data_IF_851916435556
#
_entry.id   IF_851916435556
#
_cell.length_a   1.000
_cell.length_b   1.000
_cell.length_c   1.000
_cell.angle_alpha   90.00
_cell.angle_beta   90.00
_cell.angle_gamma   90.00
#
_symmetry.space_group_name_H-M   'P 1'
#
loop_
_entity.id
_entity.type
_entity.pdbx_description
1 polymer ?
#
# COMPACT_ATOMS: atom_id res chain seq x y z
N UNK A 1 18.89 -12.14 2.24
CA UNK A 1 19.38 -10.70 2.61
C UNK A 1 18.94 -9.18 1.83
N UNK A 2 19.29 -10.12 0.33
CA UNK A 2 18.51 -8.77 -0.56
C UNK A 2 17.31 -8.50 -0.98
N UNK A 3 16.55 -9.92 -1.21
CA UNK A 3 15.26 -10.27 -1.47
C UNK A 3 13.99 -9.22 -0.58
N UNK A 4 14.17 -9.29 0.23
CA UNK A 4 13.07 -9.23 1.22
C UNK A 4 13.36 -7.81 1.36
N UNK A 5 14.30 -6.84 1.16
CA UNK A 5 14.26 -5.50 1.11
C UNK A 5 13.92 -4.75 -0.27
N UNK A 6 14.09 -5.76 -1.48
CA UNK A 6 13.69 -5.46 -3.23
C UNK A 6 12.08 -5.86 -2.81
N UNK A 7 11.70 -6.34 -2.22
CA UNK A 7 9.97 -6.60 -2.05
C UNK A 7 9.48 -5.37 -1.23
N UNK A 8 9.77 -5.03 -0.37
CA UNK A 8 9.23 -4.29 0.87
C UNK A 8 9.34 -2.69 -0.24
N UNK A 9 10.56 -2.60 -0.84
CA UNK A 9 10.89 -1.19 -1.50
C UNK A 9 10.10 -0.82 -2.50
N UNK A 10 9.53 -2.29 -3.60
CA UNK A 10 8.81 -2.17 -4.64
C UNK A 10 7.49 -2.28 -4.12
N UNK A 11 6.80 -2.63 -2.70
CA UNK A 11 5.05 -2.39 -1.61
C UNK A 11 5.26 -0.99 -1.30
N UNK A 12 6.46 -0.74 -0.83
CA UNK A 12 6.19 0.96 -0.25
C UNK A 12 6.48 1.92 -1.76
N UNK A 13 6.97 1.92 -2.96
CA UNK A 13 6.47 2.71 -3.99
C UNK A 13 5.49 2.43 -4.26
N UNK A 14 4.59 1.36 -4.54
CA UNK A 14 3.71 1.32 -5.11
C UNK A 14 2.32 1.65 -4.37
N UNK A 15 2.66 1.22 -3.09
CA UNK A 15 1.82 1.76 -2.03
C UNK A 15 1.80 3.35 -1.64
N UNK A 16 2.88 3.61 -1.97
CA UNK A 16 3.18 5.45 -1.96
C UNK A 16 2.24 5.78 -3.25
N UNK A 17 2.58 5.56 -4.28
CA UNK A 17 2.41 6.55 -5.46
C UNK A 17 0.64 5.76 -5.34
N UNK A 18 -0.35 4.74 -5.34
CA UNK A 18 -1.52 4.62 -5.09
C UNK A 18 -2.24 5.59 -3.78
N UNK A 19 -1.53 5.83 -3.15
CA UNK A 19 -1.76 6.66 -1.59
C UNK A 19 -1.96 8.20 -1.77
N UNK A 20 -1.08 8.38 -2.74
CA UNK A 20 -0.62 9.86 -3.63
C UNK A 20 -2.04 10.22 -4.55
N UNK A 21 -1.97 9.12 -5.45
CA UNK A 21 -3.11 9.43 -6.47
C UNK A 21 -4.81 9.54 -5.50
N UNK A 22 -4.47 8.15 -4.59
CA UNK A 22 -6.16 8.50 -3.67
C UNK A 22 -6.06 9.78 -2.81
N UNK A 23 -5.46 10.26 -2.31
CA UNK A 23 -5.06 11.53 -1.85
C UNK A 23 -5.99 12.78 -2.64
N UNK A 24 -5.06 12.30 -3.95
CA UNK A 24 -5.13 13.54 -5.13
C UNK A 24 -6.53 13.50 -5.50
N UNK A 25 -7.12 12.45 -5.82
CA UNK A 25 -8.80 12.33 -6.37
C UNK A 25 -9.57 12.51 -4.96
N UNK A 26 -8.89 12.14 -3.92
CA UNK A 26 -10.08 12.73 -2.99
C UNK A 26 -10.11 14.31 -2.65
N UNK A 27 -9.21 15.13 -2.67
CA UNK A 27 -9.12 16.22 -2.85
C UNK A 27 -9.70 16.96 -4.20
N UNK A 28 -9.40 16.83 -5.00
CA UNK A 28 -10.40 16.93 -6.40
C UNK A 28 -11.83 16.54 -6.15
N UNK A 29 -12.04 15.58 -5.59
CA UNK A 29 -13.75 15.14 -5.15
C UNK A 29 -14.38 16.16 -4.26
N UNK A 30 -13.69 16.42 -2.95
CA UNK A 30 -14.17 17.15 -1.62
C UNK A 30 -14.30 18.59 -2.93
N UNK A 31 -13.06 19.78 -2.91
CA UNK A 31 -13.05 20.87 -3.17
C UNK A 31 -13.10 20.78 -4.91
N UNK A 32 -12.98 20.23 -6.13
CA UNK A 32 -13.29 20.67 -7.05
C UNK A 32 -14.70 20.40 -7.64
N UNK A 33 -15.33 19.52 -7.17
CA UNK A 33 -16.92 18.86 -8.54
C UNK A 33 -17.69 19.07 -7.64
N UNK A 34 -17.84 18.61 -6.15
CA UNK A 34 -19.36 18.73 -5.20
C UNK A 34 -20.00 17.26 -5.45
N UNK A 35 -19.27 16.49 -6.33
CA UNK A 35 -19.41 14.78 -6.65
C UNK A 35 -18.62 14.19 -5.10
N UNK A 36 -20.00 13.61 -4.44
CA UNK A 36 -20.53 12.49 -3.47
C UNK A 36 -19.39 11.26 -4.20
N UNK A 37 -19.52 11.07 -5.60
CA UNK A 37 -18.94 9.93 -6.19
C UNK A 37 -17.31 10.06 -6.24
N UNK A 38 -16.82 11.01 -6.71
CA UNK A 38 -15.35 11.21 -7.07
C UNK A 38 -14.90 11.58 -5.18
N UNK A 39 -15.33 11.86 -4.49
CA UNK A 39 -14.79 11.53 -3.37
C UNK A 39 -15.19 10.02 -2.24
N UNK A 40 -16.05 9.36 -3.09
CA UNK A 40 -16.40 8.01 -2.48
C UNK A 40 -15.22 7.15 -3.30
N UNK A 41 -15.21 7.26 -4.60
CA UNK A 41 -14.04 6.70 -5.18
C UNK A 41 -11.94 7.32 -4.54
N UNK A 42 -12.04 8.29 -4.14
CA UNK A 42 -11.01 9.13 -3.56
C UNK A 42 -10.70 7.84 -2.16
N UNK A 43 -11.87 8.25 -1.28
CA UNK A 43 -11.87 6.78 -0.33
C UNK A 43 -11.65 5.57 -0.36
N UNK A 44 -11.86 5.15 -1.28
CA UNK A 44 -11.62 3.57 -2.16
C UNK A 44 -10.52 3.36 -2.21
N UNK A 45 -9.71 4.35 -2.77
CA UNK A 45 -8.43 4.35 -3.36
C UNK A 45 -7.99 4.46 -1.90
N UNK A 46 -7.56 5.20 -1.17
CA UNK A 46 -6.75 5.20 -0.05
C UNK A 46 -6.77 4.37 0.97
N UNK A 47 -8.35 3.48 1.06
CA UNK A 47 -8.27 2.39 1.56
C UNK A 47 -7.91 1.29 1.20
N UNK A 48 -8.36 0.64 -0.12
CA UNK A 48 -6.90 0.11 -0.57
C UNK A 48 -5.69 0.89 -0.79
N UNK A 49 -5.07 1.29 -0.79
CA UNK A 49 -3.82 1.58 -1.01
C UNK A 49 -2.90 1.50 1.16
N UNK A 50 -4.03 1.90 1.80
CA UNK A 50 -3.63 0.90 3.39
C UNK A 50 -3.80 -0.38 3.00
N UNK A 51 -4.71 -1.31 2.64
CA UNK A 51 -4.67 -2.79 2.57
C UNK A 51 -3.49 -3.69 1.46
N UNK A 52 -3.28 -2.72 0.60
CA UNK A 52 -1.93 -2.90 -0.36
C UNK A 52 -0.60 -2.78 0.59
N UNK A 53 -0.63 -1.74 1.39
CA UNK A 53 0.84 -1.07 2.14
C UNK A 53 0.39 -2.63 3.13
N UNK A 54 0.12 -2.84 4.04
CA UNK A 54 -0.51 -3.53 5.06
C UNK A 54 0.01 -5.60 4.68
N UNK A 55 -0.15 -5.31 3.48
CA UNK A 55 0.08 -7.16 2.72
C UNK A 55 1.36 -7.20 2.72
N UNK A 56 1.57 -6.40 1.56
CA UNK A 56 3.28 -5.97 1.53
C UNK A 56 4.53 -6.07 3.00
N UNK A 57 3.58 -5.40 3.91
CA UNK A 57 4.29 -5.77 5.33
C UNK A 57 4.48 -6.77 5.76
N UNK A 58 3.32 -7.50 6.00
CA UNK A 58 3.18 -8.76 6.23
C UNK A 58 3.47 -9.80 5.55
N UNK A 59 3.92 -9.75 4.04
CA UNK A 59 4.82 -10.75 2.93
C UNK A 59 6.35 -10.86 3.94
N UNK A 60 6.80 -9.63 3.90
CA UNK A 60 7.89 -9.49 4.26
C UNK A 60 8.25 -10.04 5.66
N UNK A 61 7.36 -9.84 6.55
CA UNK A 61 7.51 -10.38 8.05
C UNK A 61 7.34 -11.78 7.76
N UNK A 62 6.41 -12.48 7.32
CA UNK A 62 6.28 -13.78 6.73
C UNK A 62 7.97 -14.34 6.21
N UNK A 63 8.60 -13.97 5.36
CA UNK A 63 9.96 -14.08 4.66
C UNK A 63 10.76 -13.82 5.58
N UNK A 64 10.66 -13.02 6.45
CA UNK A 64 11.96 -13.08 7.21
C UNK A 64 11.94 -14.59 8.91
N UNK A 65 10.42 -14.85 8.82
CA UNK A 65 9.83 -15.68 9.99
C UNK A 65 10.14 -17.16 9.01
N UNK A 66 10.15 -17.47 7.82
CA UNK A 66 10.52 -18.47 6.90
C UNK A 66 12.02 -18.43 7.11
N UNK A 67 12.94 -17.69 6.47
CA UNK A 67 14.44 -17.47 6.43
C UNK A 67 14.61 -17.93 7.61
N UNK A 68 14.48 -17.57 9.26
CA UNK A 68 14.98 -17.61 10.14
C UNK A 68 14.64 -19.47 10.89
N UNK A 69 13.03 -19.69 10.43
CA UNK A 69 13.32 -20.97 10.32
C UNK A 69 13.65 -22.14 9.29
N UNK A 70 14.09 -21.81 8.51
CA UNK A 70 14.84 -22.88 7.51
C UNK A 70 16.66 -22.77 7.79
N UNK A 71 17.01 -21.54 8.70
CA UNK A 71 18.35 -21.36 9.00
C UNK A 71 18.32 -22.21 10.55
N UNK A 72 17.15 -22.39 11.19
CA UNK A 72 17.41 -23.31 12.52
C UNK A 72 16.85 -24.86 12.08
N UNK A 73 17.11 -25.08 11.05
CA UNK A 73 17.23 -26.40 10.67
C UNK A 73 18.25 -27.46 9.89
#
# INVERSE_FOLDING_TARGET
>A
MESHTKILNAVKYVGAFVLTLGITLFFLGVFGIGSSVMASIGIGTIIGAVFIFLMGVFFVATEEVLDKTESAS
#
